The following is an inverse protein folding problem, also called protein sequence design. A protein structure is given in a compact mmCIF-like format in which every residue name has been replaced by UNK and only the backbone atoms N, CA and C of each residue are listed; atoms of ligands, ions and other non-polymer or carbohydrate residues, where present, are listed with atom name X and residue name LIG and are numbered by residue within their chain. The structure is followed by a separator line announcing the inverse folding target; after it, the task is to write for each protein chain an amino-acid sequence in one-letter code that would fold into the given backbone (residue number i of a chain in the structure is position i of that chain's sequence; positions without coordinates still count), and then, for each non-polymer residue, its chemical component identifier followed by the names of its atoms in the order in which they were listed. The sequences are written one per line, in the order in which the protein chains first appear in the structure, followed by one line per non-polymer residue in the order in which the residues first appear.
data_IF_204488942837
#
_entry.id   IF_204488942837
#
_cell.length_a   1.000
_cell.length_b   1.000
_cell.length_c   1.000
_cell.angle_alpha   90.00
_cell.angle_beta   90.00
_cell.angle_gamma   90.00
#
_symmetry.space_group_name_H-M   'P 1'
#
loop_
_entity.id
_entity.type
_entity.pdbx_description
1 polymer ?
#
# COMPACT_ATOMS: atom_id res chain seq x y z
N UNK A 1 11.60 -1.13 11.34
CA UNK A 1 13.69 -1.12 11.35
C UNK A 1 14.44 -2.45 10.68
N UNK A 2 14.06 -3.61 10.42
CA UNK A 2 14.58 -4.92 10.33
C UNK A 2 14.54 -4.91 8.80
N UNK A 3 13.72 -4.86 8.12
CA UNK A 3 13.36 -4.64 6.42
C UNK A 3 14.19 -3.36 5.82
N UNK A 4 14.93 -2.38 6.29
CA UNK A 4 16.39 -1.99 5.74
C UNK A 4 17.10 -2.30 6.16
N UNK A 5 17.43 -3.23 6.49
CA UNK A 5 18.55 -4.07 7.25
C UNK A 5 19.39 -5.19 6.24
N UNK A 6 18.09 -5.34 5.31
CA UNK A 6 18.45 -6.94 4.41
C UNK A 6 18.56 -6.36 2.65
N UNK A 7 20.13 -7.00 2.65
CA UNK A 7 20.36 -6.36 1.59
C UNK A 7 19.68 -6.38 0.54
N UNK A 8 19.67 -5.41 -0.85
CA UNK A 8 18.96 -5.59 -2.06
C UNK A 8 18.93 -6.64 -2.69
N UNK A 9 18.23 -7.90 -2.69
CA UNK A 9 17.83 -8.67 -3.39
C UNK A 9 18.12 -8.39 -5.36
N UNK A 10 18.37 -9.88 -5.72
CA UNK A 10 18.66 -9.45 -7.08
C UNK A 10 17.42 -9.17 -7.53
N UNK A 11 15.91 -10.09 -7.18
CA UNK A 11 14.97 -9.93 -8.20
C UNK A 11 14.33 -8.27 -7.75
N UNK A 12 14.64 -7.72 -6.50
CA UNK A 12 14.23 -6.43 -6.09
C UNK A 12 14.79 -5.66 -7.10
N UNK A 13 16.19 -5.86 -7.31
CA UNK A 13 16.84 -4.58 -8.67
C UNK A 13 16.42 -4.90 -10.06
N UNK A 14 15.97 -5.79 -10.96
CA UNK A 14 15.00 -6.17 -11.89
C UNK A 14 13.64 -6.08 -11.95
N UNK A 15 12.89 -6.77 -10.97
CA UNK A 15 11.89 -6.06 -11.06
C UNK A 15 10.93 -4.43 -10.77
N UNK A 16 12.34 -3.93 -10.16
CA UNK A 16 11.68 -2.67 -8.99
C UNK A 16 10.71 -2.44 -8.39
N UNK A 17 10.70 -4.18 -7.52
CA UNK A 17 9.94 -4.37 -6.79
C UNK A 17 10.30 -4.66 -4.71
N UNK A 18 10.26 -3.66 -4.01
CA UNK A 18 10.69 -3.70 -2.78
C UNK A 18 10.69 -5.36 -2.47
N UNK A 19 9.28 -5.44 -2.28
CA UNK A 19 8.97 -6.89 -1.55
C UNK A 19 9.15 -8.48 -1.67
N UNK A 20 10.03 -8.02 -3.30
CA UNK A 20 11.11 -9.17 -3.49
C UNK A 20 12.28 -9.56 -2.67
N UNK A 21 12.40 -8.15 -1.70
CA UNK A 21 13.81 -8.38 -1.00
C UNK A 21 13.12 -8.79 -0.01
N UNK A 22 12.17 -9.37 0.83
CA UNK A 22 11.18 -9.97 1.98
C UNK A 22 11.08 -11.49 1.39
N UNK A 23 11.02 -11.88 0.37
CA UNK A 23 10.85 -13.26 -0.39
C UNK A 23 12.12 -13.51 -0.34
N UNK A 24 12.99 -12.86 -0.79
CA UNK A 24 14.39 -13.35 -1.17
C UNK A 24 15.12 -13.62 -0.23
N UNK A 25 15.21 -12.92 1.10
CA UNK A 25 15.46 -13.25 2.32
C UNK A 25 15.05 -14.61 2.95
N UNK A 26 13.37 -15.09 2.10
CA UNK A 26 13.26 -16.33 2.86
C UNK A 26 11.78 -16.20 3.99
N UNK A 27 11.78 -15.25 3.98
CA UNK A 27 10.43 -14.34 4.90
C UNK A 27 8.87 -14.23 3.88
N UNK A 28 8.12 -15.26 4.78
CA UNK A 28 6.38 -14.75 3.98
C UNK A 28 6.31 -13.41 3.96
N UNK A 29 5.04 -13.11 3.05
CA UNK A 29 4.66 -12.46 3.58
C UNK A 29 2.69 -12.61 3.29
N UNK A 30 2.38 -12.57 4.27
CA UNK A 30 1.10 -12.57 4.72
C UNK A 30 -0.45 -11.86 3.76
N UNK A 31 -1.12 -12.42 2.67
CA UNK A 31 -1.69 -11.87 2.28
C UNK A 31 -3.52 -12.23 2.33
N UNK A 32 -4.11 -11.28 2.36
CA UNK A 32 -5.43 -11.14 2.35
C UNK A 32 -6.63 -10.83 1.10
N UNK A 33 -8.04 -11.42 0.87
CA UNK A 33 -8.75 -10.76 -0.12
C UNK A 33 -9.43 -10.00 0.40
N UNK A 34 -9.56 -8.50 0.06
CA UNK A 34 -10.38 -8.07 0.12
C UNK A 34 -11.64 -7.36 -0.77
N UNK A 35 -13.15 -6.74 -0.36
CA UNK A 35 -14.09 -6.47 -1.17
C UNK A 35 -13.64 -5.38 -2.31
N UNK A 36 -13.02 -4.23 -1.23
CA UNK A 36 -12.82 -3.08 -2.14
C UNK A 36 -10.83 -2.76 -1.94
N UNK A 37 -10.88 -1.75 -2.97
CA UNK A 37 -9.51 -1.67 -3.41
C UNK A 37 -9.14 -0.39 -2.76
N UNK A 38 -7.95 -0.27 -1.91
CA UNK A 38 -7.71 1.62 -1.60
C UNK A 38 -7.83 3.05 -3.03
N UNK A 39 -7.74 3.61 -2.94
CA UNK A 39 -7.90 4.69 -3.26
C UNK A 39 -6.93 5.04 -3.33
N UNK A 40 -5.59 5.51 -4.69
CA UNK A 40 -4.76 6.51 -4.79
C UNK A 40 -4.87 7.76 -4.93
N UNK A 41 -4.14 8.51 -4.25
CA UNK A 41 -4.17 9.87 -4.20
C UNK A 41 -3.15 10.41 -5.10
N UNK A 42 -2.53 10.55 -6.61
CA UNK A 42 -2.12 11.03 -7.14
C UNK A 42 -2.02 12.38 -8.01
N UNK A 43 -3.58 12.57 -8.21
CA UNK A 43 -3.88 13.71 -9.35
C UNK A 43 -4.73 14.73 -8.19
N UNK A 44 -5.20 15.65 -8.80
CA UNK A 44 -5.79 17.20 -7.77
C UNK A 44 -7.08 16.35 -7.82
N UNK A 45 -7.59 15.76 -8.94
CA UNK A 45 -9.28 15.00 -8.92
C UNK A 45 -9.02 13.42 -8.40
N UNK A 46 -8.04 12.95 -7.77
CA UNK A 46 -8.12 11.98 -7.10
C UNK A 46 -8.48 12.64 -5.23
N UNK A 47 -7.40 13.80 -5.06
CA UNK A 47 -7.57 14.44 -3.83
C UNK A 47 -9.10 15.24 -3.60
N UNK A 48 -9.81 15.38 -4.60
CA UNK A 48 -10.92 15.95 -4.42
C UNK A 48 -12.04 14.73 -4.04
N UNK A 49 -11.90 13.74 -5.19
CA UNK A 49 -12.70 12.52 -4.72
C UNK A 49 -12.57 11.96 -3.02
N UNK A 50 -11.50 11.84 -2.54
CA UNK A 50 -11.24 11.77 -1.47
C UNK A 50 -11.26 12.37 -0.20
N UNK A 51 -11.31 13.77 -0.47
CA UNK A 51 -11.95 14.62 0.75
C UNK A 51 -14.05 14.72 0.51
N UNK A 52 -14.40 14.30 -0.71
CA UNK A 52 -16.08 13.78 -0.61
C UNK A 52 -16.14 12.61 0.24
N UNK A 53 -15.34 11.99 -0.18
CA UNK A 53 -16.02 10.39 0.93
C UNK A 53 -15.12 10.32 2.44
N UNK A 54 -14.37 11.36 2.42
CA UNK A 54 -13.86 11.58 3.76
C UNK A 54 -15.04 12.33 4.88
N UNK A 55 -15.53 13.57 4.04
CA UNK A 55 -16.30 14.34 4.48
C UNK A 55 -17.78 13.37 4.78
N UNK A 56 -18.46 12.49 3.67
CA UNK A 56 -19.59 11.39 3.73
C UNK A 56 -19.20 10.48 5.15
N UNK A 57 -18.08 9.97 4.65
CA UNK A 57 -17.55 9.24 6.31
C UNK A 57 -17.96 10.04 7.69
N UNK A 58 -16.96 10.87 7.61
CA UNK A 58 -17.05 11.64 9.32
C UNK A 58 -18.47 12.00 9.24
N UNK A 59 -19.66 12.80 8.43
CA UNK A 59 -20.77 12.75 8.76
C UNK A 59 -21.68 11.34 9.34
N UNK A 60 -21.47 10.08 8.53
CA UNK A 60 -21.75 8.91 9.24
C UNK A 60 -21.57 8.24 10.49
N UNK A 61 -20.70 9.10 10.90
CA UNK A 61 -19.62 8.32 12.30
C UNK A 61 -20.56 9.04 13.20
N UNK A 62 -21.05 10.55 13.02
CA UNK A 62 -21.25 11.73 13.92
C UNK A 62 -22.40 11.72 14.52
N UNK A 63 -23.35 10.88 13.56
CA UNK A 63 -25.00 10.39 14.07
C UNK A 63 -25.01 9.52 14.93
#
# INVERSE_FOLDING_TARGET
MQMAKIPMHPLEKYEKLEQLRVLGAGFPINLGIVEERTLGVDTREDYEKFLADYRRFQHLNAA
#
